data_IF_405898278351
#
_entry.id   IF_405898278351
#
_cell.length_a   1.000
_cell.length_b   1.000
_cell.length_c   1.000
_cell.angle_alpha   90.00
_cell.angle_beta   90.00
_cell.angle_gamma   90.00
#
_symmetry.space_group_name_H-M   'P 1'
#
loop_
_entity.id
_entity.type
_entity.pdbx_description
1 polymer ?
#
# COMPACT_ATOMS: atom_id res chain seq x y z
N UNK A 1 -15.71 -1.93 43.67
CA UNK A 1 -15.62 -0.79 43.02
C UNK A 1 -15.86 -0.94 41.31
N UNK A 2 -15.14 -0.99 40.86
CA UNK A 2 -15.42 -1.89 39.17
C UNK A 2 -16.64 -2.79 38.43
N UNK A 3 -17.18 -3.34 39.77
CA UNK A 3 -18.76 -4.03 39.76
C UNK A 3 -19.73 -3.24 39.62
N UNK A 4 -19.33 -2.15 40.14
CA UNK A 4 -20.52 -0.81 40.67
C UNK A 4 -20.72 -0.21 39.02
N UNK A 5 -19.39 -0.08 38.65
CA UNK A 5 -19.84 1.17 37.93
C UNK A 5 -20.08 0.53 36.25
N UNK A 6 -19.73 -0.93 36.24
CA UNK A 6 -20.29 -1.82 35.18
C UNK A 6 -21.98 -2.22 35.49
N UNK A 7 -22.07 -1.95 36.75
CA UNK A 7 -23.49 -2.31 36.66
C UNK A 7 -24.26 -1.29 36.19
N UNK A 8 -23.66 -0.05 36.62
CA UNK A 8 -24.27 1.25 36.23
C UNK A 8 -24.23 1.73 35.18
N UNK A 9 -23.00 1.54 34.01
CA UNK A 9 -23.10 1.25 32.53
C UNK A 9 -24.06 0.77 32.31
N UNK A 10 -24.39 -0.74 32.39
CA UNK A 10 -25.40 -1.51 31.68
C UNK A 10 -26.92 -0.61 31.89
N UNK A 11 -26.71 -0.57 32.86
CA UNK A 11 -28.18 -0.10 33.49
C UNK A 11 -28.86 1.36 32.87
N UNK A 12 -28.33 2.41 32.81
CA UNK A 12 -28.01 3.52 31.96
C UNK A 12 -27.51 3.43 30.64
N UNK A 13 -28.60 2.52 29.78
CA UNK A 13 -28.43 2.44 27.85
C UNK A 13 -28.57 3.78 27.37
N UNK A 14 -29.01 4.35 27.47
CA UNK A 14 -29.16 6.27 27.09
C UNK A 14 -28.01 6.89 26.91
N UNK A 15 -27.48 6.99 28.52
CA UNK A 15 -26.03 7.94 28.64
C UNK A 15 -24.71 7.13 28.04
N UNK A 16 -24.90 5.82 27.66
CA UNK A 16 -23.39 5.05 27.69
C UNK A 16 -23.37 4.80 26.11
N UNK A 17 -25.00 4.44 25.72
CA UNK A 17 -24.62 4.15 23.65
C UNK A 17 -23.62 5.42 22.83
N UNK A 18 -24.20 6.33 23.25
CA UNK A 18 -23.36 7.37 22.44
C UNK A 18 -22.02 7.39 22.68
N UNK A 19 -21.33 7.52 23.83
CA UNK A 19 -19.60 7.26 24.03
C UNK A 19 -19.44 6.39 23.54
N UNK A 20 -20.08 5.14 24.08
CA UNK A 20 -19.44 3.74 23.27
C UNK A 20 -19.15 3.73 21.78
N UNK A 21 -20.28 4.37 21.22
CA UNK A 21 -20.15 4.56 19.44
C UNK A 21 -19.07 5.28 19.12
N UNK A 22 -19.25 6.25 19.94
CA UNK A 22 -18.09 7.45 18.93
C UNK A 22 -16.57 6.87 19.02
N UNK A 23 -16.49 6.27 20.76
CA UNK A 23 -14.97 5.68 20.79
C UNK A 23 -14.89 4.81 19.97
N UNK A 24 -15.61 3.70 19.64
CA UNK A 24 -15.39 2.83 18.57
C UNK A 24 -15.21 2.79 17.29
N UNK A 25 -16.28 3.97 16.85
CA UNK A 25 -15.85 4.40 15.44
C UNK A 25 -14.71 5.19 15.41
N UNK A 26 -14.24 6.18 16.27
CA UNK A 26 -12.85 6.37 16.17
C UNK A 26 -11.87 5.66 16.10
N UNK A 27 -11.75 4.43 17.22
CA UNK A 27 -10.70 3.90 17.24
C UNK A 27 -10.73 2.81 16.14
N UNK A 28 -12.17 2.73 15.73
CA UNK A 28 -11.79 1.22 14.47
C UNK A 28 -11.77 2.51 13.21
N UNK A 29 -11.56 3.58 13.21
CA UNK A 29 -11.24 4.12 11.75
C UNK A 29 -9.66 4.82 12.29
N UNK A 30 -9.11 5.19 13.03
CA UNK A 30 -7.77 4.92 13.35
C UNK A 30 -6.99 3.40 13.08
N UNK A 31 -7.26 2.65 13.65
CA UNK A 31 -6.38 1.23 13.44
C UNK A 31 -6.62 0.82 12.30
N UNK A 32 -7.64 0.87 11.31
CA UNK A 32 -8.12 0.60 10.39
C UNK A 32 -6.93 1.46 8.84
N UNK A 33 -7.11 3.22 8.97
CA UNK A 33 -6.22 3.99 8.58
C UNK A 33 -4.28 3.58 8.72
N UNK A 34 -4.07 2.96 10.07
CA UNK A 34 -3.25 2.98 10.25
C UNK A 34 -2.38 1.51 9.44
N UNK A 35 -3.38 0.39 10.02
CA UNK A 35 -2.85 -0.53 9.26
C UNK A 35 -3.34 -0.94 7.68
N UNK A 36 -3.69 -0.08 7.19
CA UNK A 36 -3.80 0.43 5.38
C UNK A 36 -2.76 0.43 4.77
N UNK A 37 -2.52 1.67 5.91
CA UNK A 37 -1.50 2.89 4.82
C UNK A 37 0.31 1.84 5.25
N UNK A 38 0.21 1.17 6.23
CA UNK A 38 1.37 0.05 6.70
C UNK A 38 1.47 -1.01 5.81
N UNK A 39 0.54 -1.37 5.43
CA UNK A 39 0.52 -2.56 4.60
C UNK A 39 0.58 -2.34 3.17
N UNK A 40 0.22 -1.33 2.79
CA UNK A 40 -0.02 -0.65 1.58
C UNK A 40 1.22 0.08 1.11
N UNK A 41 2.04 0.31 2.35
CA UNK A 41 4.12 0.88 2.22
C UNK A 41 4.28 -0.22 1.78
N UNK A 42 4.50 -1.32 2.41
CA UNK A 42 5.10 -2.58 2.37
C UNK A 42 4.88 -3.29 1.01
N UNK A 43 3.53 -3.25 0.76
CA UNK A 43 3.68 -3.69 -0.76
C UNK A 43 4.33 -2.64 -2.00
N UNK A 44 4.26 -1.21 -1.76
CA UNK A 44 4.76 -0.57 -2.67
C UNK A 44 6.49 -1.24 -2.33
N UNK A 45 6.97 -1.16 -1.29
CA UNK A 45 8.48 -1.49 -1.42
C UNK A 45 8.63 -2.81 -2.09
N UNK A 46 8.24 -3.63 -1.52
CA UNK A 46 8.01 -4.99 -2.78
C UNK A 46 8.18 -4.97 -4.15
N UNK A 47 6.77 -4.39 -4.22
CA UNK A 47 6.94 -4.15 -5.98
C UNK A 47 7.88 -2.94 -6.70
N UNK A 48 8.57 -2.20 -6.04
CA UNK A 48 9.44 -1.54 -5.99
C UNK A 48 11.08 -2.40 -6.21
N UNK A 49 11.13 -3.14 -5.12
CA UNK A 49 11.98 -3.90 -4.97
C UNK A 49 12.14 -5.13 -6.42
N UNK A 50 11.11 -5.60 -6.55
CA UNK A 50 10.85 -6.68 -7.93
C UNK A 50 11.20 -5.83 -8.82
N UNK A 51 10.58 -4.87 -9.21
CA UNK A 51 10.87 -4.42 -10.50
C UNK A 51 12.43 -3.56 -10.69
N UNK A 52 12.92 -2.99 -9.56
CA UNK A 52 14.60 -2.57 -9.65
C UNK A 52 15.16 -3.26 -9.58
N UNK A 53 15.03 -4.77 -8.75
CA UNK A 53 16.03 -5.59 -8.60
C UNK A 53 15.92 -6.81 -8.63
N UNK A 54 14.13 -6.97 -9.42
CA UNK A 54 14.15 -8.65 -9.73
C UNK A 54 14.87 -9.63 -10.23
N UNK A 55 14.70 -11.27 -9.93
CA UNK A 55 15.91 -12.34 -10.77
C UNK A 55 16.50 -12.10 -12.07
N UNK A 56 15.29 -11.44 -12.94
CA UNK A 56 15.36 -10.59 -13.96
C UNK A 56 14.53 -9.98 -14.21
N UNK A 57 15.59 -8.66 -15.28
CA UNK A 57 15.06 -7.44 -15.71
C UNK A 57 15.69 -6.93 -16.97
N UNK A 58 14.23 -7.54 -17.97
CA UNK A 58 14.62 -7.60 -19.22
C UNK A 58 14.73 -5.49 -20.07
N UNK A 59 15.58 -5.35 -20.76
CA UNK A 59 15.35 -4.03 -20.87
C UNK A 59 16.56 -3.59 -21.80
N UNK A 60 15.96 -2.95 -22.86
CA UNK A 60 17.16 -2.70 -24.05
C UNK A 60 18.50 -2.02 -23.55
N UNK A 61 19.80 -1.96 -24.41
CA UNK A 61 21.09 -1.88 -23.88
C UNK A 61 20.75 0.03 -23.50
N UNK A 62 20.37 0.33 -24.11
CA UNK A 62 20.43 2.31 -23.91
C UNK A 62 19.83 2.82 -22.57
N UNK A 63 18.11 2.17 -22.59
CA UNK A 63 18.06 2.01 -21.23
C UNK A 63 18.50 1.50 -20.31
N UNK A 64 19.66 0.21 -19.85
CA UNK A 64 20.39 0.05 -18.99
C UNK A 64 21.92 0.85 -18.36
N UNK A 65 22.12 1.87 -19.99
CA UNK A 65 23.26 2.38 -20.04
C UNK A 65 23.25 4.10 -18.74
N UNK A 66 21.35 4.23 -18.91
CA UNK A 66 21.14 5.58 -18.51
C UNK A 66 19.54 5.38 -17.71
N UNK A 67 19.87 4.11 -16.65
CA UNK A 67 18.72 3.80 -15.92
C UNK A 67 18.65 4.64 -14.90
N UNK A 68 18.97 5.44 -14.40
CA UNK A 68 18.88 6.53 -13.05
C UNK A 68 17.85 7.17 -13.53
N UNK A 69 18.18 7.75 -15.09
CA UNK A 69 16.98 8.80 -15.68
C UNK A 69 15.44 8.51 -15.66
N UNK A 70 15.72 6.97 -15.56
CA UNK A 70 14.28 6.20 -16.24
C UNK A 70 13.83 6.99 -17.51
N UNK A 71 14.63 6.73 -18.44
CA UNK A 71 14.72 6.72 -19.77
C UNK A 71 13.73 6.45 -20.67
N UNK A 72 12.36 6.96 -20.73
CA UNK A 72 11.49 5.79 -21.85
C UNK A 72 11.60 6.16 -22.88
N UNK A 73 12.17 7.42 -23.78
CA UNK A 73 12.68 7.18 -25.08
C UNK A 73 13.72 6.11 -25.43
N UNK A 74 14.50 5.63 -24.87
CA UNK A 74 15.59 4.61 -24.74
C UNK A 74 15.00 3.24 -24.36
N UNK A 75 13.68 2.92 -24.15
CA UNK A 75 12.95 1.21 -23.69
C UNK A 75 12.58 1.14 -24.92
N UNK A 76 12.34 1.77 -26.18
CA UNK A 76 11.93 1.14 -27.19
C UNK A 76 13.06 1.14 -28.51
N UNK A 77 14.23 1.18 -28.49
CA UNK A 77 15.00 1.71 -29.65
C UNK A 77 15.29 0.08 -30.05
N UNK A 78 15.16 0.10 -31.41
CA UNK A 78 15.80 -0.68 -32.24
C UNK A 78 14.09 -1.60 -31.79
N UNK A 79 13.14 -1.61 -31.81
CA UNK A 79 12.46 -2.28 -31.42
C UNK A 79 11.30 -2.60 -32.75
N UNK A 80 11.85 -2.08 -34.02
CA UNK A 80 11.27 -2.57 -35.35
C UNK A 80 11.99 -3.08 -35.63
N UNK A 81 13.08 -2.87 -35.76
CA UNK A 81 14.16 -4.54 -36.56
C UNK A 81 13.66 -5.85 -35.87
N UNK A 82 13.45 -5.77 -34.29
CA UNK A 82 13.52 -6.69 -33.69
C UNK A 82 11.57 -7.27 -34.24
N UNK A 83 10.80 -6.81 -34.73
CA UNK A 83 9.37 -7.33 -35.14
C UNK A 83 9.99 -7.51 -36.45
N UNK A 84 11.18 -7.20 -37.13
CA UNK A 84 10.40 -7.66 -38.66
C UNK A 84 11.47 -8.89 -38.53
N UNK A 85 12.74 -9.12 -37.39
CA UNK A 85 13.12 -10.55 -37.21
C UNK A 85 12.12 -11.81 -36.91
N UNK A 86 11.16 -11.33 -36.51
CA UNK A 86 10.11 -12.17 -35.79
C UNK A 86 8.85 -12.43 -37.23
N UNK A 87 9.34 -11.73 -38.53
CA UNK A 87 7.94 -12.39 -39.18
C UNK A 87 8.57 -13.28 -39.93
#
# INVERSE_FOLDING_TARGET
MIKFLLKGLLRDKSRSRLPVLVVTIGVTLTVLMHAYITGFMGDIIEINARFSYGHLKVMTRGYADNMRQSPNDLALLNVSSLIDDLK
#
